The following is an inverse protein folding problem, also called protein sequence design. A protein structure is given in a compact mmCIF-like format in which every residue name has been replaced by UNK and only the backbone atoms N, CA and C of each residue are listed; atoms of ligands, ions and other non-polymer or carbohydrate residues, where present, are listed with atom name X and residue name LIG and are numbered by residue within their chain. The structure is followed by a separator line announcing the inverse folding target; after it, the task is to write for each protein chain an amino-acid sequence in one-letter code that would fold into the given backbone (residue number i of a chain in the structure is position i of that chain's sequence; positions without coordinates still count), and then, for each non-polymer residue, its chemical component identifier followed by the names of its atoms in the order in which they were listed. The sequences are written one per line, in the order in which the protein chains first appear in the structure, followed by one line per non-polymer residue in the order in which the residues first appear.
data_IF_183145841102
#
_entry.id   IF_183145841102
#
_cell.length_a   1.000
_cell.length_b   1.000
_cell.length_c   1.000
_cell.angle_alpha   90.00
_cell.angle_beta   90.00
_cell.angle_gamma   90.00
#
_symmetry.space_group_name_H-M   'P 1'
#
loop_
_entity.id
_entity.type
_entity.pdbx_description
1 polymer ?
#
# COMPACT_ATOMS: atom_id res chain seq x y z
N UNK A 1 -36.14 -27.76 31.47
CA UNK A 1 -35.30 -26.60 31.24
C UNK A 1 -33.69 -27.41 31.57
N UNK A 2 -32.98 -27.79 30.66
CA UNK A 2 -31.80 -28.14 30.30
C UNK A 2 -30.68 -26.96 30.40
N UNK A 3 -29.39 -27.29 31.28
CA UNK A 3 -28.91 -26.09 31.47
C UNK A 3 -27.51 -25.78 30.72
N UNK A 4 -27.25 -24.62 30.44
CA UNK A 4 -26.28 -24.75 29.25
C UNK A 4 -24.67 -24.99 29.99
N UNK A 5 -23.92 -25.65 28.68
CA UNK A 5 -22.23 -25.94 29.36
C UNK A 5 -21.74 -24.52 29.39
N UNK A 6 -21.11 -24.31 30.13
CA UNK A 6 -20.18 -22.99 31.01
C UNK A 6 -19.70 -23.26 30.22
N UNK A 7 -18.70 -22.31 28.86
CA UNK A 7 -17.43 -22.18 28.32
C UNK A 7 -16.18 -21.89 29.13
N UNK A 8 -15.44 -23.38 29.27
CA UNK A 8 -14.17 -22.65 29.96
C UNK A 8 -13.18 -22.27 29.10
N UNK A 9 -12.97 -20.63 30.00
CA UNK A 9 -12.51 -20.26 29.00
C UNK A 9 -11.10 -20.72 29.28
N UNK A 10 -10.22 -20.63 27.92
CA UNK A 10 -8.42 -21.27 27.56
C UNK A 10 -7.93 -20.65 28.65
N UNK A 11 -7.16 -21.63 29.27
CA UNK A 11 -5.94 -20.93 30.71
C UNK A 11 -4.80 -19.97 29.84
N UNK A 12 -5.40 -19.03 30.51
CA UNK A 12 -4.46 -17.86 30.43
C UNK A 12 -2.77 -18.27 30.74
N UNK A 13 -2.10 -17.84 29.26
CA UNK A 13 -0.74 -18.22 29.34
C UNK A 13 0.03 -16.54 30.15
N UNK A 14 0.27 -17.07 31.94
CA UNK A 14 1.33 -16.24 32.55
C UNK A 14 2.61 -15.91 32.31
N UNK A 15 3.05 -16.86 30.74
CA UNK A 15 4.69 -16.62 31.00
C UNK A 15 5.09 -15.20 30.79
N UNK A 16 6.13 -14.94 31.13
CA UNK A 16 6.84 -13.77 31.46
C UNK A 16 7.43 -13.04 29.95
N UNK A 17 7.06 -11.80 30.22
CA UNK A 17 7.21 -10.93 28.66
C UNK A 17 8.40 -10.79 28.62
N UNK A 18 9.87 -11.44 29.62
CA UNK A 18 10.79 -10.97 29.41
C UNK A 18 11.59 -11.26 28.17
N UNK A 19 12.77 -10.80 27.85
CA UNK A 19 13.21 -10.94 26.57
C UNK A 19 14.13 -12.15 26.72
N UNK A 20 14.86 -12.64 27.96
CA UNK A 20 15.42 -14.13 28.07
C UNK A 20 14.53 -14.66 28.62
N UNK A 21 14.40 -15.83 28.11
CA UNK A 21 13.44 -17.19 28.19
C UNK A 21 14.93 -18.30 28.17
N UNK A 22 14.83 -19.30 28.95
CA UNK A 22 15.80 -20.25 28.74
C UNK A 22 14.84 -21.38 28.01
N UNK A 23 13.78 -21.06 27.59
CA UNK A 23 12.91 -22.01 26.42
C UNK A 23 13.37 -21.38 24.87
N UNK A 24 14.83 -22.62 24.26
CA UNK A 24 14.63 -22.58 23.14
C UNK A 24 13.88 -22.89 22.48
N UNK A 25 12.65 -23.18 22.50
CA UNK A 25 11.63 -23.65 21.37
C UNK A 25 11.03 -22.34 20.86
N UNK A 26 10.74 -21.36 21.64
CA UNK A 26 10.58 -19.98 21.25
C UNK A 26 11.52 -19.52 19.60
N UNK A 27 12.66 -19.59 19.72
CA UNK A 27 13.14 -19.56 18.83
C UNK A 27 13.28 -20.36 17.40
N UNK A 28 13.36 -21.39 17.65
CA UNK A 28 13.24 -22.35 16.48
C UNK A 28 11.07 -22.04 15.70
N UNK A 29 10.60 -21.86 16.59
CA UNK A 29 9.43 -21.25 16.33
C UNK A 29 9.26 -20.07 15.13
N UNK A 30 9.53 -19.17 15.69
CA UNK A 30 10.17 -17.62 14.57
C UNK A 30 11.06 -18.48 13.54
N UNK A 31 12.06 -19.00 13.59
CA UNK A 31 12.88 -19.52 11.91
C UNK A 31 11.56 -20.31 11.09
N UNK A 32 11.00 -21.22 12.19
CA UNK A 32 9.98 -22.07 11.05
C UNK A 32 9.02 -21.11 10.42
N UNK A 33 8.49 -19.45 10.86
CA UNK A 33 7.22 -19.34 10.51
C UNK A 33 7.90 -17.80 9.78
N UNK A 34 8.93 -17.33 9.79
CA UNK A 34 9.95 -16.81 8.58
C UNK A 34 10.03 -17.48 7.24
N UNK A 35 10.31 -18.91 7.43
CA UNK A 35 10.85 -19.72 6.23
C UNK A 35 9.46 -19.95 5.24
N UNK A 36 8.42 -19.98 6.25
CA UNK A 36 6.86 -20.17 5.55
C UNK A 36 6.03 -19.17 5.10
N UNK A 37 6.96 -17.29 5.52
CA UNK A 37 5.82 -16.77 5.08
C UNK A 37 5.85 -16.45 4.04
N UNK A 38 4.29 -15.91 3.79
CA UNK A 38 3.59 -15.67 2.83
C UNK A 38 4.33 -14.07 1.50
N UNK A 39 4.91 -14.13 0.28
CA UNK A 39 4.79 -13.58 -0.16
C UNK A 39 3.94 -11.84 -0.28
N UNK A 40 4.24 -10.36 -0.63
CA UNK A 40 3.73 -9.33 -0.15
C UNK A 40 2.16 -9.74 -1.32
N UNK A 41 2.92 -10.43 -2.64
CA UNK A 41 1.43 -10.14 -3.55
C UNK A 41 0.39 -11.20 -3.00
N UNK A 42 0.86 -12.02 -2.71
CA UNK A 42 0.13 -13.37 -2.27
C UNK A 42 -1.08 -12.39 -1.04
N UNK A 43 -0.67 -11.75 0.00
CA UNK A 43 -1.24 -10.78 0.97
C UNK A 43 -1.89 -9.73 0.59
N UNK A 44 -1.31 -8.93 -0.77
CA UNK A 44 -2.34 -8.25 -1.54
C UNK A 44 -3.75 -8.90 -1.90
N UNK A 45 -3.50 -10.58 -2.59
CA UNK A 45 -4.62 -10.94 -3.67
C UNK A 45 -5.38 -11.52 -2.56
N UNK A 46 -5.19 -12.10 -1.57
CA UNK A 46 -6.15 -12.31 -0.31
C UNK A 46 -6.83 -10.96 0.40
N UNK A 47 -6.51 -9.84 0.06
CA UNK A 47 -6.84 -8.89 0.39
C UNK A 47 -6.26 -8.06 2.09
N UNK A 48 -5.97 -8.99 2.56
CA UNK A 48 -4.58 -8.85 3.95
C UNK A 48 -3.95 -7.41 3.82
N UNK A 49 -3.02 -7.14 2.76
CA UNK A 49 -2.64 -6.12 2.64
C UNK A 49 -2.69 -5.50 1.52
N UNK A 50 -3.37 -3.83 1.87
CA UNK A 50 -3.41 -3.05 0.50
C UNK A 50 -2.49 -3.05 -0.91
N UNK A 51 -2.62 -2.74 -1.63
CA UNK A 51 -1.40 -3.01 -2.67
C UNK A 51 -0.96 -1.71 -2.97
N UNK A 52 -1.10 -0.61 -2.27
CA UNK A 52 -0.68 0.50 -1.99
C UNK A 52 0.72 0.22 -1.78
N UNK A 53 1.89 0.63 -1.60
CA UNK A 53 3.05 0.75 -0.46
C UNK A 53 3.44 1.91 0.39
N UNK A 54 2.02 2.58 0.41
CA UNK A 54 1.89 3.75 1.10
C UNK A 54 1.94 3.60 2.57
N UNK A 55 2.40 4.51 3.26
CA UNK A 55 2.54 4.30 4.99
C UNK A 55 1.36 3.90 5.63
N UNK A 56 0.72 2.62 6.39
CA UNK A 56 -0.72 2.94 6.68
C UNK A 56 -1.42 4.42 7.30
N UNK A 57 -1.33 5.23 7.78
CA UNK A 57 -1.58 7.04 8.04
C UNK A 57 -1.57 7.66 6.32
N UNK A 58 -1.49 7.32 5.76
CA UNK A 58 -1.33 7.81 4.31
C UNK A 58 -2.35 6.92 3.19
N UNK A 59 -2.72 5.90 3.47
CA UNK A 59 -3.63 5.17 2.72
C UNK A 59 -4.95 5.48 2.76
N UNK A 60 -5.61 6.09 3.71
CA UNK A 60 -6.52 6.69 3.72
C UNK A 60 -6.88 7.95 2.68
N UNK A 61 -5.60 8.83 3.10
CA UNK A 61 -5.84 10.15 1.77
C UNK A 61 -6.08 10.01 0.14
N UNK A 62 -4.91 8.96 0.00
CA UNK A 62 -4.83 8.30 -1.31
C UNK A 62 -6.14 7.68 -1.95
N UNK A 63 -6.70 6.78 -0.66
CA UNK A 63 -7.99 6.45 -1.77
C UNK A 63 -9.10 7.81 -1.67
N UNK A 64 -8.60 8.75 -1.76
CA UNK A 64 -9.97 10.17 -0.97
C UNK A 64 -9.09 10.69 -2.33
N UNK A 65 -8.31 10.68 -3.08
CA UNK A 65 -7.50 11.69 -3.72
C UNK A 65 -8.17 11.94 -5.27
N UNK A 66 -8.69 13.30 -5.89
CA UNK A 66 -9.66 13.01 -6.80
C UNK A 66 -8.43 13.02 -8.31
N UNK A 67 -9.45 12.83 -9.36
CA UNK A 67 -8.63 12.51 -10.34
C UNK A 67 -8.26 13.99 -10.65
N UNK A 68 -6.91 14.73 -11.91
CA UNK A 68 -6.35 15.60 -12.32
C UNK A 68 -7.51 16.20 -13.43
N UNK A 69 -8.16 15.52 -13.89
CA UNK A 69 -9.30 15.38 -14.80
C UNK A 69 -10.31 16.03 -14.06
N UNK A 70 -11.27 15.50 -13.24
CA UNK A 70 -12.38 15.98 -12.60
C UNK A 70 -11.60 17.27 -11.53
N UNK A 71 -10.37 17.23 -11.13
CA UNK A 71 -10.08 18.88 -10.91
C UNK A 71 -9.67 20.08 -11.70
N UNK A 72 -9.66 19.56 -13.17
CA UNK A 72 -9.68 20.41 -14.31
C UNK A 72 -11.05 20.92 -14.72
N UNK A 73 -12.00 19.73 -14.89
CA UNK A 73 -13.15 20.09 -14.79
C UNK A 73 -14.16 21.23 -13.92
N UNK A 74 -13.58 20.58 -12.46
CA UNK A 74 -14.28 21.65 -11.50
C UNK A 74 -13.43 23.02 -11.56
N UNK A 75 -12.74 23.12 -12.48
CA UNK A 75 -12.18 24.65 -12.45
C UNK A 75 -11.04 24.92 -11.08
N UNK A 76 -10.36 23.76 -10.36
CA UNK A 76 -9.43 24.02 -9.65
C UNK A 76 -8.30 24.07 -10.35
N UNK A 77 -8.13 23.21 -11.45
CA UNK A 77 -7.01 22.97 -11.82
C UNK A 77 -7.07 23.36 -13.64
N UNK A 78 -6.30 24.31 -14.07
CA UNK A 78 -5.89 24.78 -15.01
C UNK A 78 -5.64 23.83 -16.24
N UNK A 79 -4.82 23.11 -16.03
CA UNK A 79 -4.37 22.20 -16.94
C UNK A 79 -3.89 20.57 -16.18
N UNK A 80 -3.74 19.42 -16.57
CA UNK A 80 -3.26 18.23 -16.10
C UNK A 80 -1.32 18.29 -16.00
N UNK A 81 -0.92 18.57 -14.39
CA UNK A 81 0.38 18.40 -14.14
C UNK A 81 1.30 17.60 -14.98
N UNK A 82 0.12 16.16 -15.31
CA UNK A 82 0.95 14.85 -15.42
C UNK A 82 1.32 15.51 -17.51
N UNK A 83 0.74 16.39 -18.14
CA UNK A 83 0.90 16.85 -19.26
C UNK A 83 2.50 18.17 -19.54
N UNK A 84 2.68 18.13 -18.83
CA UNK A 84 3.72 19.48 -18.57
C UNK A 84 4.90 19.58 -19.32
N UNK A 85 5.63 17.98 -19.55
CA UNK A 85 6.57 17.54 -19.98
C UNK A 85 6.29 17.52 -21.50
N UNK A 86 5.11 16.64 -21.96
CA UNK A 86 4.28 16.48 -23.28
C UNK A 86 4.61 17.60 -24.15
N UNK A 87 4.11 18.76 -23.29
CA UNK A 87 3.96 20.12 -24.10
C UNK A 87 5.13 20.85 -24.05
N UNK A 88 6.16 20.38 -23.40
CA UNK A 88 7.17 21.11 -24.01
C UNK A 88 8.53 20.69 -25.07
N UNK A 89 8.34 19.03 -25.08
CA UNK A 89 8.66 18.21 -26.08
C UNK A 89 7.73 18.79 -27.75
N UNK A 90 6.50 18.53 -27.47
CA UNK A 90 6.08 19.09 -28.21
C UNK A 90 6.38 20.76 -29.12
N UNK A 91 6.37 21.52 -28.49
CA UNK A 91 7.28 22.79 -28.78
C UNK A 91 8.01 22.76 -29.18
N UNK A 92 9.09 22.14 -28.59
CA UNK A 92 10.63 22.36 -29.49
C UNK A 92 10.47 21.63 -30.70
N UNK A 93 9.69 20.23 -30.63
CA UNK A 93 9.47 19.64 -31.95
C UNK A 93 8.51 20.81 -32.85
N UNK A 94 8.02 21.22 -32.62
CA UNK A 94 7.52 22.34 -33.86
C UNK A 94 7.65 23.93 -34.00
N UNK A 95 9.18 24.27 -32.98
CA UNK A 95 10.19 24.86 -33.55
C UNK A 95 11.11 24.61 -34.22
N UNK A 96 11.27 23.46 -34.04
CA UNK A 96 12.45 22.24 -34.93
C UNK A 96 11.72 22.45 -36.79
N UNK A 97 10.47 22.38 -36.48
CA UNK A 97 9.41 21.89 -37.90
C UNK A 97 9.19 23.10 -38.46
N UNK A 98 9.07 24.37 -37.65
CA UNK A 98 8.80 25.84 -37.86
C UNK A 98 10.22 25.85 -38.94
N UNK A 99 11.21 25.70 -38.21
CA UNK A 99 13.00 26.01 -39.15
C UNK A 99 13.17 25.09 -39.96
N UNK A 100 12.42 24.11 -40.53
CA UNK A 100 13.34 23.38 -41.57
C UNK A 100 12.22 23.11 -42.43
N UNK A 101 11.25 23.34 -42.33
CA UNK A 101 9.59 23.32 -43.08
C UNK A 101 9.93 24.18 -44.20
N UNK A 102 10.68 25.23 -44.52
CA UNK A 102 10.92 26.26 -45.04
C UNK A 102 11.72 25.93 -46.49
N UNK A 103 11.10 25.15 -47.34
CA UNK A 103 11.53 24.94 -48.51
C UNK A 103 10.00 24.73 -49.71
#
# INVERSE_FOLDING_TARGET
MPESPKQEASPVDETPISPVRPDQGRRNSLENHLMHRPNRSELVDKNILPASSAAPGLQAHQKERPDPGELIKEGVLREDPRTAEQKYEEAIEEEYAKREGGA
#
